data_IF_001159275206
#
_entry.id   IF_001159275206
#
_cell.length_a   1.000
_cell.length_b   1.000
_cell.length_c   1.000
_cell.angle_alpha   90.00
_cell.angle_beta   90.00
_cell.angle_gamma   90.00
#
_symmetry.space_group_name_H-M   'P 1'
#
loop_
_entity.id
_entity.type
_entity.pdbx_description
1 polymer ?
#
# COMPACT_ATOMS: atom_id res chain seq x y z
N UNK A 1 15.29 -29.05 -3.52
CA UNK A 1 14.96 -28.16 -4.13
C UNK A 1 14.85 -27.76 -3.99
N UNK A 2 14.85 -27.82 -4.19
CA UNK A 2 14.58 -27.52 -4.29
C UNK A 2 14.22 -26.87 -3.83
N UNK A 3 14.44 -26.86 -3.76
CA UNK A 3 13.61 -26.08 -3.68
C UNK A 3 13.46 -25.46 -3.40
N UNK A 4 13.82 -25.02 -3.16
CA UNK A 4 13.09 -24.42 -3.35
C UNK A 4 13.19 -23.43 -3.01
N UNK A 5 13.00 -23.68 -2.71
CA UNK A 5 12.53 -23.13 -2.64
C UNK A 5 12.36 -22.10 -2.72
N UNK A 6 12.33 -22.98 -1.60
CA UNK A 6 12.00 -22.29 -1.68
C UNK A 6 11.36 -21.34 -1.11
N UNK A 7 12.02 -21.33 -0.57
CA UNK A 7 11.40 -20.68 -0.19
C UNK A 7 10.90 -20.71 -0.11
N UNK A 8 10.88 -20.38 0.30
CA UNK A 8 10.64 -20.04 0.67
C UNK A 8 9.47 -19.83 0.59
N UNK A 9 9.76 -19.47 1.25
CA UNK A 9 9.09 -19.51 1.02
C UNK A 9 8.76 -19.22 1.50
N UNK A 10 8.46 -18.84 1.50
CA UNK A 10 8.19 -19.03 1.77
C UNK A 10 7.09 -18.61 1.64
N UNK A 11 7.55 -18.72 1.70
CA UNK A 11 7.10 -18.77 1.87
C UNK A 11 5.96 -18.64 1.85
N UNK A 12 6.17 -18.40 2.40
CA UNK A 12 5.60 -18.74 2.12
C UNK A 12 4.68 -18.92 1.44
N UNK A 13 5.27 -19.77 1.96
CA UNK A 13 4.03 -19.40 1.37
C UNK A 13 3.37 -18.39 1.38
N UNK A 14 4.09 -17.86 1.69
CA UNK A 14 3.37 -16.56 1.78
C UNK A 14 2.15 -16.11 0.56
N UNK A 15 1.19 -16.90 0.53
CA UNK A 15 0.10 -16.54 0.05
C UNK A 15 -0.71 -15.46 -0.24
N UNK A 16 -0.14 -14.29 0.62
CA UNK A 16 -0.92 -13.33 0.84
C UNK A 16 -0.41 -12.25 0.21
N UNK A 17 -1.18 -11.28 -0.25
CA UNK A 17 -0.65 -10.05 -0.72
C UNK A 17 0.30 -9.70 -0.13
N UNK A 18 1.57 -8.96 -1.29
CA UNK A 18 2.64 -8.52 -0.55
C UNK A 18 3.06 -6.74 -1.82
N UNK A 19 3.97 -6.03 -1.22
CA UNK A 19 4.17 -5.03 -2.03
C UNK A 19 5.52 -5.46 -2.11
N UNK A 20 6.18 -4.44 -3.16
CA UNK A 20 7.41 -4.53 -3.67
C UNK A 20 7.66 -2.90 -4.00
N UNK A 21 8.42 -2.07 -3.71
CA UNK A 21 9.06 -1.03 -4.14
C UNK A 21 10.01 -1.00 -4.98
N UNK A 22 10.01 0.35 -6.09
CA UNK A 22 11.02 0.64 -7.06
C UNK A 22 11.43 2.10 -6.97
N UNK A 23 12.69 2.56 -6.23
CA UNK A 23 12.33 3.97 -5.92
C UNK A 23 13.08 4.98 -6.81
N UNK A 24 13.13 6.29 -7.16
CA UNK A 24 13.81 6.70 -8.23
C UNK A 24 13.90 8.08 -7.40
N UNK A 25 14.53 8.21 -6.15
CA UNK A 25 14.75 9.20 -5.76
C UNK A 25 13.73 9.92 -4.55
N UNK A 26 12.85 11.21 -5.10
CA UNK A 26 11.76 11.16 -4.24
C UNK A 26 10.62 10.57 -4.16
N UNK A 27 10.42 9.68 -5.78
CA UNK A 27 9.61 9.19 -6.00
C UNK A 27 9.27 7.58 -6.66
N UNK A 28 8.60 6.95 -6.67
CA UNK A 28 8.65 5.51 -7.35
C UNK A 28 7.44 4.87 -7.14
N UNK A 29 7.41 3.34 -7.27
CA UNK A 29 6.71 2.39 -7.75
C UNK A 29 6.34 1.64 -6.67
N UNK A 30 5.11 1.42 -6.29
CA UNK A 30 4.49 0.05 -5.12
C UNK A 30 3.75 -0.63 -6.15
N UNK A 31 4.37 -1.80 -6.39
CA UNK A 31 3.85 -3.25 -6.87
C UNK A 31 3.18 -3.59 -6.00
N UNK A 32 1.54 -4.08 -6.20
CA UNK A 32 0.53 -4.64 -5.17
C UNK A 32 0.79 -6.17 -6.18
N UNK A 33 0.90 -6.97 -5.25
CA UNK A 33 0.80 -8.88 -6.00
C UNK A 33 0.30 -9.41 -5.22
N UNK A 34 -0.80 -10.03 -5.38
CA UNK A 34 -1.64 -10.97 -5.07
C UNK A 34 -1.69 -12.08 -5.84
N UNK A 35 -2.13 -13.40 -5.52
CA UNK A 35 -2.33 -14.69 -6.58
C UNK A 35 -3.39 -14.48 -6.82
N UNK A 36 -3.89 -13.65 -7.08
CA UNK A 36 -4.86 -13.29 -8.01
C UNK A 36 -4.70 -12.17 -8.97
N UNK A 37 -4.15 -11.28 -8.61
CA UNK A 37 -3.88 -10.10 -9.84
C UNK A 37 -2.15 -9.29 -9.06
N UNK A 38 -1.77 -8.02 -10.12
CA UNK A 38 -0.78 -7.55 -9.57
C UNK A 38 -1.21 -5.97 -10.31
N UNK A 39 -0.55 -5.34 -10.02
CA UNK A 39 -0.97 -3.96 -10.24
C UNK A 39 0.77 -2.57 -9.77
N UNK A 40 0.30 -1.65 -10.43
CA UNK A 40 1.36 -0.72 -10.23
C UNK A 40 0.53 0.72 -9.71
N UNK A 41 1.24 1.01 -8.49
CA UNK A 41 0.74 2.67 -8.12
C UNK A 41 1.73 3.60 -8.04
N UNK A 42 2.04 4.87 -7.97
CA UNK A 42 3.29 5.39 -7.51
C UNK A 42 3.03 5.92 -6.11
N UNK A 43 4.09 6.34 -5.65
CA UNK A 43 4.69 7.11 -4.01
C UNK A 43 4.97 7.80 -4.33
N UNK A 44 5.18 9.42 -3.37
CA UNK A 44 5.92 10.02 -4.10
C UNK A 44 6.53 10.83 -2.12
N UNK A 45 7.53 10.72 -1.87
CA UNK A 45 8.03 11.53 -0.32
C UNK A 45 7.24 12.96 -0.18
N UNK A 46 7.20 12.90 1.03
CA UNK A 46 6.39 14.42 0.95
C UNK A 46 7.20 14.94 2.38
N UNK A 47 7.13 16.32 2.52
CA UNK A 47 7.22 17.04 3.93
C UNK A 47 6.44 16.66 5.15
N UNK A 48 7.06 16.56 6.40
CA UNK A 48 6.35 16.24 7.52
C UNK A 48 4.93 17.13 8.03
N UNK A 49 3.89 16.64 8.31
CA UNK A 49 3.15 15.48 9.09
C UNK A 49 3.14 14.45 7.92
N UNK A 50 2.79 14.89 6.40
CA UNK A 50 2.84 13.96 5.78
C UNK A 50 3.84 13.08 5.41
N UNK A 51 4.24 12.42 5.45
CA UNK A 51 5.27 11.59 4.69
C UNK A 51 5.95 11.00 3.45
N UNK A 52 4.34 9.87 3.11
CA UNK A 52 4.48 9.57 1.85
C UNK A 52 3.08 9.84 1.35
N UNK A 53 2.97 10.14 0.20
CA UNK A 53 1.59 10.04 -0.61
C UNK A 53 1.57 9.07 -1.80
N UNK A 54 0.06 8.24 -2.08
CA UNK A 54 0.09 7.13 -2.77
C UNK A 54 -0.46 7.49 -3.32
N UNK A 55 -0.54 7.43 -5.20
CA UNK A 55 -1.67 7.43 -5.51
C UNK A 55 -2.31 6.54 -6.19
N UNK A 56 -3.71 6.35 -6.25
CA UNK A 56 -4.58 5.11 -6.26
C UNK A 56 -5.36 5.39 -7.42
N UNK A 57 -5.79 4.39 -7.83
CA UNK A 57 -6.87 4.16 -8.65
C UNK A 57 -8.37 4.87 -8.30
N UNK A 58 -9.19 5.71 -8.87
CA UNK A 58 -10.57 5.75 -8.44
C UNK A 58 -11.23 4.83 -7.96
N UNK A 59 -12.69 5.10 -7.66
CA UNK A 59 -13.66 4.01 -7.55
C UNK A 59 -14.00 3.38 -9.48
N UNK A 60 -14.02 4.25 -10.09
CA UNK A 60 -14.69 4.13 -11.19
C UNK A 60 -13.92 3.59 -11.99
N UNK A 61 -12.29 3.27 -12.08
CA UNK A 61 -11.45 2.94 -12.24
C UNK A 61 -11.04 1.92 -12.24
N UNK A 62 -11.36 1.34 -11.12
CA UNK A 62 -10.78 0.23 -9.76
C UNK A 62 -10.49 -0.93 -10.54
N UNK A 63 -11.68 -1.47 -10.76
CA UNK A 63 -11.73 -3.06 -10.88
C UNK A 63 -10.92 -3.23 -12.67
N UNK A 64 -10.79 -1.94 -13.48
CA UNK A 64 -10.31 -2.06 -14.63
C UNK A 64 -8.73 -2.30 -14.27
N UNK A 65 -8.30 -1.50 -13.58
CA UNK A 65 -6.97 -1.29 -13.03
C UNK A 65 -6.09 -2.21 -12.66
N UNK A 66 -7.37 -2.82 -11.02
CA UNK A 66 -6.60 -3.92 -10.36
C UNK A 66 -7.11 -5.47 -10.55
N UNK A 67 -8.14 -5.33 -11.25
CA UNK A 67 -9.14 -6.46 -11.34
C UNK A 67 -9.07 -7.23 -10.18
N UNK A 68 -9.68 -6.31 -9.10
CA UNK A 68 -10.25 -6.51 -7.90
C UNK A 68 -11.72 -5.71 -7.82
N UNK A 69 -12.66 -6.59 -7.07
CA UNK A 69 -13.88 -6.15 -7.17
C UNK A 69 -13.87 -4.71 -6.54
N UNK A 70 -15.05 -4.11 -6.76
CA UNK A 70 -15.16 -2.99 -6.08
C UNK A 70 -15.38 -2.66 -4.80
N UNK A 71 -16.14 -3.85 -4.22
CA UNK A 71 -16.46 -4.29 -2.64
C UNK A 71 -15.08 -4.26 -2.25
N UNK A 72 -14.00 -4.61 -2.44
CA UNK A 72 -13.22 -5.43 -1.55
C UNK A 72 -11.91 -3.72 -1.92
N UNK A 73 -12.15 -2.93 -2.77
CA UNK A 73 -11.53 -1.45 -2.55
C UNK A 73 -10.89 -1.33 -1.34
N UNK A 74 -11.64 -0.92 -0.33
CA UNK A 74 -11.60 -0.21 0.72
C UNK A 74 -10.49 -1.51 2.10
N UNK A 75 -10.51 -2.48 1.62
CA UNK A 75 -9.80 -3.61 2.67
C UNK A 75 -8.49 -3.76 1.86
N UNK A 76 -8.47 -3.63 0.16
CA UNK A 76 -7.25 -3.81 -0.53
C UNK A 76 -6.08 -2.37 -0.40
N UNK A 77 -7.11 -1.27 -0.11
CA UNK A 77 -6.34 0.13 0.41
C UNK A 77 -5.58 0.33 1.74
N UNK A 78 -6.69 -0.64 2.62
CA UNK A 78 -6.12 -0.26 3.79
C UNK A 78 -5.19 -1.06 4.34
N UNK A 79 -5.03 -2.27 2.95
CA UNK A 79 -3.71 -3.22 3.55
C UNK A 79 -2.57 -2.67 2.81
N UNK A 80 -2.44 -1.35 1.58
CA UNK A 80 -1.41 -1.23 1.33
C UNK A 80 -0.88 0.04 2.26
N UNK A 81 -1.80 0.32 2.60
CA UNK A 81 -1.22 1.77 3.77
C UNK A 81 -0.92 1.16 5.20
N UNK A 82 -1.13 0.17 5.67
CA UNK A 82 -0.89 -0.40 6.57
C UNK A 82 0.20 -1.39 6.44
N UNK A 83 0.74 -1.91 4.98
CA UNK A 83 1.93 -2.08 4.61
C UNK A 83 3.18 -1.09 4.63
N UNK A 84 2.45 -0.38 4.30
CA UNK A 84 3.52 0.96 3.55
C UNK A 84 4.04 1.89 4.92
N UNK A 85 3.29 2.09 5.92
CA UNK A 85 3.70 2.26 7.31
C UNK A 85 4.44 1.41 7.83
N UNK A 86 4.51 0.29 7.57
CA UNK A 86 5.12 -0.63 8.57
C UNK A 86 6.89 -0.84 7.75
N UNK A 87 7.05 -0.69 6.40
CA UNK A 87 7.69 -0.78 5.55
C UNK A 87 8.97 0.57 5.39
N UNK A 88 8.21 1.80 5.55
CA UNK A 88 8.80 2.66 5.20
C UNK A 88 8.67 3.87 6.50
N UNK A 89 8.24 3.56 7.86
CA UNK A 89 8.28 4.63 8.55
C UNK A 89 8.93 3.99 9.97
N UNK A 90 9.59 4.36 10.71
CA UNK A 90 10.21 4.07 11.72
C UNK A 90 9.73 4.17 13.57
N UNK A 91 8.34 4.84 13.10
CA UNK A 91 7.39 5.01 14.53
C UNK A 91 5.91 4.51 14.21
N UNK A 92 5.49 5.47 14.46
CA UNK A 92 3.97 5.73 14.29
C UNK A 92 3.71 6.08 13.13
N UNK A 93 2.49 5.73 12.49
CA UNK A 93 2.64 6.89 11.28
C UNK A 93 0.44 6.44 11.26
N UNK A 94 0.07 6.94 10.36
CA UNK A 94 -1.36 6.56 10.37
C UNK A 94 -1.92 7.06 8.55
N UNK A 95 -3.47 6.25 8.30
CA UNK A 95 -3.07 6.94 6.82
C UNK A 95 -4.11 7.29 6.86
N UNK A 96 -4.73 8.21 5.69
CA UNK A 96 -5.76 9.37 5.42
C UNK A 96 -5.86 9.06 4.18
N UNK A 97 -7.17 8.73 3.77
CA UNK A 97 -7.95 8.10 2.48
C UNK A 97 -8.48 9.11 1.61
N UNK A 98 -8.47 9.35 0.32
CA UNK A 98 -9.97 9.76 -0.13
C UNK A 98 -9.54 9.22 -1.74
N UNK A 99 -10.64 9.77 -2.59
CA UNK A 99 -10.38 8.81 -3.55
C UNK A 99 -9.61 8.80 -4.60
N UNK A 100 -8.38 9.64 -4.77
CA UNK A 100 -7.61 9.89 -5.50
C UNK A 100 -6.03 9.35 -4.89
N UNK A 101 -6.00 9.42 -3.13
CA UNK A 101 -4.90 9.13 -2.92
C UNK A 101 -4.47 8.44 -1.36
N UNK A 102 -3.61 7.79 -0.96
CA UNK A 102 -3.67 7.45 0.45
C UNK A 102 -2.41 8.36 1.06
N UNK A 103 -2.49 9.38 2.06
CA UNK A 103 -1.58 10.31 2.65
C UNK A 103 -0.96 9.61 3.80
N UNK A 104 -0.15 9.10 4.14
CA UNK A 104 1.01 8.56 5.19
C UNK A 104 0.95 9.49 5.97
N UNK A 105 0.70 9.89 7.56
CA UNK A 105 1.32 10.96 8.20
C UNK A 105 2.34 10.06 9.34
N UNK A 106 2.83 10.77 9.78
CA UNK A 106 3.76 10.13 11.08
C UNK A 106 2.80 10.86 12.28
N UNK A 107 3.22 9.85 13.54
CA UNK A 107 2.69 10.11 14.64
C UNK A 107 1.35 9.37 14.72
N UNK A 108 0.84 9.77 16.11
CA UNK A 108 -0.40 9.01 15.79
C UNK A 108 -1.95 9.78 15.38
N UNK A 109 -2.69 9.07 14.84
CA UNK A 109 -4.02 9.59 14.73
C UNK A 109 -4.86 10.56 15.68
N UNK A 110 -4.97 12.03 15.30
CA UNK A 110 -5.24 13.10 16.06
C UNK A 110 -6.41 12.30 16.65
N UNK A 111 -6.68 12.44 17.87
CA UNK A 111 -8.63 12.46 18.11
C UNK A 111 -9.06 13.48 17.93
N UNK A 112 -10.36 13.21 17.10
CA UNK A 112 -11.16 14.03 16.63
C UNK A 112 -12.41 14.26 17.66
N UNK A 113 -12.58 15.13 18.22
CA UNK A 113 -13.27 16.08 19.12
C UNK A 113 -14.57 15.84 18.79
N UNK A 114 -15.16 15.88 17.60
CA UNK A 114 -16.17 16.57 16.82
C UNK A 114 -17.52 15.17 16.22
N UNK A 115 -16.58 13.79 16.41
CA UNK A 115 -16.82 12.30 15.60
C UNK A 115 -17.28 11.76 17.38
#
# INVERSE_FOLDING_TARGET
>A
MPKSRQPTAHQTAGSGPQLSYSEGGRSGTIRYTSSETSFDIWYEFAMPPALVIIGIPESRYWEAQTKISLAQRKDTLQFIADQVIKDKLTGDGYAQFDEQFITICTGKKPATVYD
#
